data_IF_726813507815
#
_entry.id   IF_726813507815
#
_cell.length_a   1.000
_cell.length_b   1.000
_cell.length_c   1.000
_cell.angle_alpha   90.00
_cell.angle_beta   90.00
_cell.angle_gamma   90.00
#
_symmetry.space_group_name_H-M   'P 1'
#
loop_
_entity.id
_entity.type
_entity.pdbx_description
1 polymer ?
#
# COMPACT_ATOMS: atom_id res chain seq x y z
N UNK A 1 13.68 -13.13 -31.13
CA UNK A 1 12.63 -13.69 -30.33
C UNK A 1 14.04 -14.64 -29.07
N UNK A 2 14.88 -14.80 -29.61
CA UNK A 2 15.48 -15.76 -28.68
C UNK A 2 16.31 -14.84 -27.49
N UNK A 3 16.57 -13.80 -27.65
CA UNK A 3 17.24 -12.99 -26.49
C UNK A 3 16.37 -12.57 -25.39
N UNK A 4 15.10 -12.26 -25.47
CA UNK A 4 14.12 -12.32 -24.43
C UNK A 4 13.62 -13.69 -23.12
N UNK A 5 14.17 -14.99 -23.81
CA UNK A 5 13.81 -16.49 -22.80
C UNK A 5 15.80 -16.22 -21.87
N UNK A 6 16.45 -15.95 -22.48
CA UNK A 6 17.81 -15.78 -22.67
C UNK A 6 17.91 -15.42 -21.16
N UNK A 7 16.88 -13.81 -21.22
CA UNK A 7 16.71 -12.69 -20.29
C UNK A 7 15.93 -13.05 -18.67
N UNK A 8 14.88 -14.32 -19.00
CA UNK A 8 13.97 -14.49 -18.23
C UNK A 8 14.77 -15.86 -17.78
N UNK A 9 15.53 -16.57 -18.04
CA UNK A 9 16.02 -17.49 -17.44
C UNK A 9 17.62 -17.15 -16.61
N UNK A 10 18.12 -16.07 -17.09
CA UNK A 10 18.99 -15.17 -16.59
C UNK A 10 18.68 -14.64 -15.43
N UNK A 11 17.23 -13.82 -15.15
CA UNK A 11 16.53 -13.56 -14.02
C UNK A 11 16.15 -14.67 -13.42
N UNK A 12 15.46 -15.99 -13.56
CA UNK A 12 15.05 -17.06 -12.88
C UNK A 12 16.31 -17.52 -12.13
N UNK A 13 17.61 -17.59 -12.97
CA UNK A 13 18.66 -18.29 -12.07
C UNK A 13 19.55 -17.16 -11.37
N UNK A 14 19.34 -16.14 -11.07
CA UNK A 14 20.04 -14.64 -10.35
C UNK A 14 19.13 -14.77 -9.26
N UNK A 15 17.61 -15.15 -9.07
CA UNK A 15 16.63 -15.22 -8.11
C UNK A 15 16.47 -16.89 -7.76
N UNK A 16 16.63 -17.87 -8.20
CA UNK A 16 16.34 -18.91 -7.93
C UNK A 16 17.36 -19.54 -7.26
N UNK A 17 18.64 -19.37 -7.67
CA UNK A 17 19.59 -20.70 -6.88
C UNK A 17 20.64 -19.62 -5.89
N UNK A 18 20.05 -19.16 -4.82
CA UNK A 18 20.50 -18.95 -3.42
C UNK A 18 20.05 -19.78 -2.34
N UNK A 19 20.70 -20.80 -1.50
CA UNK A 19 20.16 -21.39 -1.23
C UNK A 19 19.05 -21.60 -0.22
N UNK A 20 17.80 -21.58 -0.87
CA UNK A 20 16.77 -21.52 0.45
C UNK A 20 16.86 -22.35 1.53
N UNK A 21 17.79 -23.60 1.83
CA UNK A 21 17.90 -24.22 2.91
C UNK A 21 18.34 -23.51 3.99
N UNK A 22 18.33 -22.48 4.41
CA UNK A 22 18.64 -21.36 5.44
C UNK A 22 17.98 -19.86 5.73
N UNK A 23 16.32 -20.09 5.14
CA UNK A 23 15.23 -19.49 5.67
C UNK A 23 13.88 -19.97 6.57
N UNK A 24 13.90 -19.02 7.81
CA UNK A 24 13.01 -19.38 8.25
C UNK A 24 11.68 -18.27 7.73
N UNK A 25 10.87 -19.21 7.60
CA UNK A 25 9.02 -18.49 7.63
C UNK A 25 8.76 -18.08 8.59
N UNK A 26 8.21 -16.47 8.60
CA UNK A 26 7.61 -15.86 9.79
C UNK A 26 6.37 -15.63 9.04
N UNK A 27 5.47 -15.38 10.18
CA UNK A 27 4.08 -14.84 9.93
C UNK A 27 4.17 -13.45 10.86
N UNK A 28 3.23 -12.78 10.13
CA UNK A 28 2.42 -11.59 11.20
C UNK A 28 1.50 -10.68 11.20
N UNK A 29 1.55 -10.03 11.71
CA UNK A 29 0.59 -9.23 11.55
C UNK A 29 0.43 -7.43 11.81
N UNK A 30 -0.19 -6.63 10.89
CA UNK A 30 -0.20 -5.41 11.23
C UNK A 30 -1.45 -4.75 11.17
N UNK A 31 -1.57 -3.64 12.27
CA UNK A 31 -2.71 -2.47 12.66
C UNK A 31 -2.05 -1.05 12.35
N UNK A 32 -2.78 -0.18 12.05
CA UNK A 32 -1.87 1.23 12.08
C UNK A 32 -3.10 2.09 11.71
N UNK A 33 -2.17 3.57 11.51
CA UNK A 33 -3.28 4.71 11.03
C UNK A 33 -2.23 4.58 9.61
N UNK A 34 -2.97 5.49 8.71
CA UNK A 34 -2.85 5.59 7.67
C UNK A 34 -3.38 7.18 6.72
N UNK A 35 -2.73 7.70 6.19
CA UNK A 35 -3.01 8.76 5.11
C UNK A 35 -3.22 8.74 3.89
N UNK A 36 -4.41 8.90 2.98
CA UNK A 36 -4.15 8.29 1.93
C UNK A 36 -4.62 9.86 0.97
N UNK A 37 -3.85 10.06 0.16
CA UNK A 37 -4.81 11.20 -1.15
C UNK A 37 -4.95 10.59 -2.43
N UNK A 38 -5.54 10.90 -3.49
CA UNK A 38 -5.70 10.79 -5.04
C UNK A 38 -4.67 12.03 -5.53
N UNK A 39 -3.79 11.94 -6.21
CA UNK A 39 -3.65 12.93 -7.24
C UNK A 39 -4.00 12.96 -8.59
N UNK A 40 -4.48 13.97 -8.99
CA UNK A 40 -4.91 14.23 -9.96
C UNK A 40 -4.56 15.19 -10.45
N UNK A 41 -3.87 14.84 -11.73
CA UNK A 41 -2.84 16.05 -13.11
C UNK A 41 -4.05 17.41 -13.09
N UNK A 42 -3.67 18.25 -12.81
CA UNK A 42 -3.81 19.46 -13.44
C UNK A 42 -5.03 20.15 -12.11
N UNK A 43 -5.23 19.34 -10.83
CA UNK A 43 -6.34 19.76 -9.84
C UNK A 43 -5.56 19.35 -8.73
N UNK A 44 -4.94 20.64 -7.66
CA UNK A 44 -4.32 20.93 -6.54
C UNK A 44 -5.00 21.05 -5.30
N UNK A 45 -6.50 20.44 -5.58
CA UNK A 45 -7.74 21.08 -4.42
C UNK A 45 -7.73 19.55 -3.98
N UNK A 46 -6.54 18.51 -3.67
CA UNK A 46 -7.05 17.58 -3.18
C UNK A 46 -5.94 17.72 -1.82
N UNK A 47 -6.56 16.55 -0.68
CA UNK A 47 -6.24 16.61 0.22
C UNK A 47 -6.32 15.41 1.35
N UNK A 48 -5.20 14.93 2.00
CA UNK A 48 -4.78 14.03 2.97
C UNK A 48 -5.97 13.59 3.43
N UNK A 49 -6.44 12.34 3.40
CA UNK A 49 -7.43 12.03 4.31
C UNK A 49 -6.92 10.62 5.53
N UNK A 50 -6.94 10.97 6.74
CA UNK A 50 -6.86 10.56 7.60
C UNK A 50 -7.70 8.88 7.79
N UNK A 51 -7.25 7.74 7.72
CA UNK A 51 -7.90 5.78 7.93
C UNK A 51 -7.06 5.00 8.26
N UNK A 52 -7.62 3.68 8.09
CA UNK A 52 -7.24 2.77 9.00
C UNK A 52 -6.85 2.23 8.13
N UNK A 53 -5.34 1.05 8.41
CA UNK A 53 -4.93 -0.11 7.29
C UNK A 53 -4.65 -1.38 8.44
N UNK A 54 -4.70 -2.33 7.72
CA UNK A 54 -4.08 -3.66 8.90
C UNK A 54 -4.04 -4.56 7.73
N UNK A 55 -3.19 -5.91 8.03
CA UNK A 55 -3.52 -6.84 7.19
C UNK A 55 -2.54 -7.87 7.80
N UNK A 56 -1.95 -8.81 7.06
CA UNK A 56 -1.19 -10.30 7.56
C UNK A 56 0.08 -10.08 6.41
N UNK A 57 0.86 -11.05 7.23
CA UNK A 57 2.22 -11.39 6.70
C UNK A 57 2.61 -11.87 6.74
N UNK A 58 3.63 -12.60 5.67
CA UNK A 58 4.03 -13.92 5.69
C UNK A 58 6.29 -13.70 4.86
N UNK A 59 6.91 -13.93 5.64
CA UNK A 59 7.96 -13.29 5.46
C UNK A 59 8.84 -14.39 5.54
N UNK A 60 9.79 -14.65 4.11
CA UNK A 60 11.25 -15.48 4.31
C UNK A 60 12.29 -14.55 5.04
N UNK A 61 12.71 -14.92 6.13
CA UNK A 61 13.81 -14.43 7.59
C UNK A 61 15.06 -15.05 6.92
N UNK A 62 16.08 -14.22 6.74
CA UNK A 62 17.12 -15.10 5.69
C UNK A 62 17.78 -15.25 7.66
N UNK A 63 18.69 -16.60 8.29
CA UNK A 63 19.67 -16.82 9.08
C UNK A 63 21.16 -16.35 8.44
N UNK A 64 21.79 -16.09 7.93
CA UNK A 64 22.45 -16.12 7.15
C UNK A 64 23.18 -14.97 5.97
N UNK A 65 21.65 -14.45 5.46
CA UNK A 65 21.63 -13.05 4.21
C UNK A 65 21.27 -12.06 5.20
N UNK A 66 21.50 -10.68 4.50
CA UNK A 66 20.94 -9.67 5.05
C UNK A 66 19.55 -9.22 3.87
N UNK A 67 19.20 -10.31 3.53
CA UNK A 67 18.30 -10.01 1.67
C UNK A 67 17.37 -11.35 2.59
N UNK A 68 16.07 -10.78 2.73
CA UNK A 68 15.35 -11.82 3.00
C UNK A 68 14.13 -11.37 1.58
N UNK A 69 12.46 -12.19 1.95
CA UNK A 69 11.54 -11.52 0.66
C UNK A 69 10.06 -11.57 1.93
N UNK A 70 9.54 -10.74 1.35
CA UNK A 70 7.85 -10.67 2.29
C UNK A 70 6.89 -10.43 1.12
N UNK A 71 5.67 -11.17 1.45
CA UNK A 71 4.60 -11.02 0.74
C UNK A 71 3.51 -10.49 1.65
N UNK A 72 2.88 -9.29 1.51
CA UNK A 72 1.44 -9.05 2.54
C UNK A 72 0.37 -9.08 1.75
N UNK A 73 -0.75 -9.35 2.59
CA UNK A 73 -2.34 -8.75 2.49
C UNK A 73 -3.21 -7.96 3.52
N UNK A 74 -3.16 -6.86 2.87
CA UNK A 74 -3.45 -5.70 3.15
C UNK A 74 -5.06 -5.02 2.99
N UNK A 75 -5.95 -4.93 3.58
CA UNK A 75 -6.74 -3.56 3.90
C UNK A 75 -6.35 -2.56 4.00
N UNK A 76 -6.84 -1.75 2.85
CA UNK A 76 -6.57 -0.24 3.20
C UNK A 76 -7.61 0.21 2.84
N UNK A 77 -8.36 1.44 3.73
CA UNK A 77 -9.07 2.57 3.10
C UNK A 77 -7.95 3.12 2.56
N UNK A 78 -8.61 3.90 0.95
CA UNK A 78 -7.80 4.80 0.28
C UNK A 78 -8.74 5.78 -0.41
N UNK A 79 -8.61 7.02 -0.63
CA UNK A 79 -9.23 7.78 -1.53
C UNK A 79 -8.87 9.80 -1.41
N UNK A 80 -9.39 10.64 -1.58
CA UNK A 80 -9.81 11.90 -1.03
C UNK A 80 -10.13 12.49 -0.52
N UNK A 81 -9.74 13.91 -0.28
CA UNK A 81 -10.73 14.91 0.62
C UNK A 81 -10.41 15.75 -0.82
N UNK A 82 -11.98 16.80 -1.20
CA UNK A 82 -11.93 18.10 -1.50
C UNK A 82 -11.24 18.96 -0.32
N UNK A 83 -10.60 20.02 -1.11
CA UNK A 83 -10.86 21.50 -0.11
C UNK A 83 -12.21 21.86 0.14
N UNK A 84 -12.60 22.77 1.10
CA UNK A 84 -13.91 23.15 1.22
C UNK A 84 -13.98 24.17 0.05
N UNK A 85 -15.30 24.05 -0.39
CA UNK A 85 -15.81 25.24 -1.17
C UNK A 85 -17.10 25.66 -0.82
N UNK A 86 -17.89 26.31 -1.09
CA UNK A 86 -18.92 27.31 -1.32
C UNK A 86 -20.37 26.48 -2.27
N UNK A 87 -21.32 26.01 -1.92
CA UNK A 87 -22.61 26.17 -2.71
C UNK A 87 -22.96 27.48 -3.21
N UNK A 88 -24.03 27.38 -3.99
CA UNK A 88 -24.81 28.69 -4.46
C UNK A 88 -25.53 29.45 -3.51
N UNK A 89 -25.81 28.47 -2.50
CA UNK A 89 -26.30 28.69 -1.12
C UNK A 89 -25.42 29.18 -0.19
N UNK A 90 -24.24 29.40 -0.42
CA UNK A 90 -23.01 30.14 0.43
C UNK A 90 -22.69 29.08 1.54
N UNK A 91 -23.46 27.45 1.21
CA UNK A 91 -22.89 26.97 2.06
C UNK A 91 -21.18 26.27 2.46
N UNK A 92 -20.57 25.83 3.26
CA UNK A 92 -19.51 24.67 2.74
C UNK A 92 -20.02 23.45 2.79
N UNK A 93 -19.58 23.11 1.72
CA UNK A 93 -19.47 21.81 1.07
C UNK A 93 -17.63 21.11 0.87
N UNK A 94 -17.68 20.28 1.40
CA UNK A 94 -16.58 19.16 1.13
C UNK A 94 -16.74 17.66 0.75
N UNK A 95 -15.67 17.27 -0.46
CA UNK A 95 -16.39 16.25 -0.71
C UNK A 95 -14.99 14.99 -0.70
N UNK A 96 -15.97 13.84 -0.31
CA UNK A 96 -14.93 12.76 0.33
C UNK A 96 -14.89 11.41 -0.51
N UNK A 97 -14.32 10.85 -1.28
CA UNK A 97 -14.41 10.27 -1.69
C UNK A 97 -13.49 8.93 -0.87
N UNK A 98 -14.12 7.71 -0.86
CA UNK A 98 -13.64 6.58 0.16
C UNK A 98 -13.77 5.22 -1.02
N UNK A 99 -12.41 4.57 -0.83
CA UNK A 99 -12.33 3.59 -1.71
C UNK A 99 -11.90 2.68 -0.72
N UNK A 100 -12.25 1.03 -1.03
CA UNK A 100 -11.89 0.34 -0.19
C UNK A 100 -10.80 -0.82 -1.05
N UNK A 101 -9.60 -1.00 -0.50
CA UNK A 101 -8.98 -2.43 -1.31
C UNK A 101 -7.93 -3.05 -0.18
N UNK A 102 -8.13 -4.02 -0.89
CA UNK A 102 -6.52 -5.27 -0.57
C UNK A 102 -5.70 -5.33 -1.65
N UNK A 103 -4.81 -4.78 -0.59
CA UNK A 103 -3.37 -4.81 -1.54
C UNK A 103 -2.42 -6.32 -1.09
N UNK A 104 -2.41 -6.26 -2.10
CA UNK A 104 -0.62 -7.58 -1.92
C UNK A 104 0.71 -6.85 -2.38
N UNK A 105 1.59 -6.27 -1.70
CA UNK A 105 2.92 -6.24 -2.27
C UNK A 105 3.69 -7.21 -1.97
N UNK A 106 4.51 -7.22 -2.99
CA UNK A 106 5.58 -8.28 -2.76
C UNK A 106 6.93 -7.87 -2.84
N UNK A 107 7.81 -7.93 -1.43
CA UNK A 107 8.85 -6.81 -0.84
C UNK A 107 10.30 -7.81 -0.79
N UNK A 108 10.75 -6.83 -1.23
CA UNK A 108 12.44 -7.08 -0.84
C UNK A 108 12.46 -6.96 0.42
N UNK A 109 12.90 -7.78 1.63
CA UNK A 109 13.45 -7.26 2.59
C UNK A 109 15.50 -7.10 3.08
N UNK A 110 15.86 -5.84 2.99
CA UNK A 110 16.99 -5.75 3.26
C UNK A 110 17.43 -5.15 4.93
N UNK A 111 18.21 -6.11 5.68
CA UNK A 111 18.27 -5.64 6.92
C UNK A 111 19.56 -5.06 6.84
N UNK A 112 19.34 -3.99 8.05
CA UNK A 112 20.83 -3.18 8.11
C UNK A 112 21.92 -3.73 8.60
N UNK A 113 21.29 -5.05 9.64
CA UNK A 113 22.70 -5.42 10.20
C UNK A 113 21.84 -6.79 10.14
N UNK A 114 23.50 -7.87 10.06
CA UNK A 114 22.65 -9.07 10.41
C UNK A 114 22.41 -9.59 11.54
N UNK A 115 21.60 -10.85 11.81
CA UNK A 115 21.19 -11.71 12.96
C UNK A 115 22.58 -12.20 13.99
N UNK A 116 22.39 -12.15 14.75
CA UNK A 116 23.44 -12.57 15.85
C UNK A 116 22.53 -13.63 16.70
N UNK A 117 23.08 -14.54 16.92
CA UNK A 117 22.79 -15.53 18.27
C UNK A 117 21.82 -14.97 19.61
N UNK A 118 22.89 -13.92 19.57
CA UNK A 118 22.54 -13.15 21.15
C UNK A 118 21.42 -12.14 21.10
N UNK A 119 20.84 -11.95 19.84
CA UNK A 119 19.80 -11.09 19.33
C UNK A 119 18.49 -12.07 20.19
N UNK A 120 17.49 -11.08 21.17
CA UNK A 120 16.52 -11.29 21.82
C UNK A 120 15.46 -11.22 20.56
N UNK A 121 15.58 -10.74 19.92
CA UNK A 121 14.26 -10.66 18.87
C UNK A 121 14.65 -9.76 17.55
N UNK A 122 13.65 -10.53 16.92
CA UNK A 122 14.71 -9.91 15.20
C UNK A 122 14.01 -8.48 14.82
N UNK A 123 12.59 -8.22 15.28
CA UNK A 123 12.20 -6.86 15.43
C UNK A 123 13.13 -5.72 15.77
N UNK A 124 14.13 -5.93 16.58
CA UNK A 124 15.17 -4.74 16.92
C UNK A 124 16.18 -4.41 15.68
N UNK A 125 16.02 -5.68 14.52
CA UNK A 125 16.68 -5.33 13.62
C UNK A 125 16.38 -4.48 12.37
N UNK A 126 16.81 -2.82 12.36
CA UNK A 126 15.99 -2.15 11.28
C UNK A 126 15.87 -2.52 9.96
N UNK A 127 14.48 -2.44 8.95
CA UNK A 127 14.84 -3.10 7.88
C UNK A 127 14.46 -2.38 6.73
N UNK A 128 14.95 -2.27 5.71
CA UNK A 128 14.22 -1.51 4.59
C UNK A 128 13.12 -2.75 3.60
N UNK A 129 12.77 -1.91 3.20
CA UNK A 129 11.39 -3.11 2.35
C UNK A 129 11.12 -2.36 0.68
N UNK A 130 10.91 -2.81 -0.43
CA UNK A 130 10.73 -2.20 -1.32
C UNK A 130 10.29 -3.54 -2.26
N UNK A 131 9.60 -3.09 -3.13
CA UNK A 131 8.60 -3.97 -4.03
C UNK A 131 7.31 -3.60 -4.98
N UNK A 132 7.36 -4.30 -6.16
CA UNK A 132 5.95 -3.81 -6.48
C UNK A 132 4.63 -4.52 -5.60
N UNK A 133 3.63 -4.12 -6.10
CA UNK A 133 2.30 -3.88 -5.12
C UNK A 133 1.13 -3.81 -6.34
N UNK A 134 0.11 -4.71 -6.02
CA UNK A 134 -0.71 -4.90 -7.10
C UNK A 134 -2.32 -4.79 -5.60
N UNK A 135 -3.14 -3.85 -6.35
CA UNK A 135 -4.69 -3.50 -5.54
C UNK A 135 -5.87 -3.86 -5.78
N UNK A 136 -6.62 -4.13 -5.36
CA UNK A 136 -8.12 -4.68 -5.57
C UNK A 136 -9.12 -4.30 -4.97
N UNK A 137 -9.68 -2.81 -6.11
CA UNK A 137 -10.80 -1.87 -4.86
C UNK A 137 -12.03 -3.30 -5.13
N UNK A 138 -12.65 -3.17 -3.73
CA UNK A 138 -13.68 -4.42 -3.21
C UNK A 138 -14.59 -3.17 -2.94
N UNK A 139 -14.84 -2.28 -2.68
CA UNK A 139 -15.93 -1.55 -2.61
C UNK A 139 -15.71 -0.20 -2.64
N UNK A 140 -16.46 1.05 -2.65
CA UNK A 140 -16.24 2.50 -1.91
C UNK A 140 -18.33 3.28 -1.45
N UNK A 141 -17.43 4.51 -0.92
CA UNK A 141 -18.50 5.13 -1.49
C UNK A 141 -18.41 6.85 -1.09
N UNK A 142 -18.93 7.74 -1.73
CA UNK A 142 -18.70 9.05 -1.76
C UNK A 142 -19.48 9.82 -0.55
N UNK A 143 -18.84 10.70 0.51
CA UNK A 143 -19.69 11.42 0.90
C UNK A 143 -19.38 12.60 1.00
N UNK A 144 -20.55 13.69 0.99
CA UNK A 144 -20.80 15.07 0.86
C UNK A 144 -21.02 15.06 2.18
N UNK A 145 -20.36 16.25 2.83
CA UNK A 145 -20.19 17.06 3.77
C UNK A 145 -20.75 18.59 3.77
N UNK A 146 -21.98 19.12 3.64
CA UNK A 146 -22.39 20.59 3.61
C UNK A 146 -22.91 20.49 5.30
N UNK A 147 -22.25 22.25 5.89
CA UNK A 147 -22.67 22.41 7.46
C UNK A 147 -22.44 21.47 8.03
N UNK A 148 -21.11 20.60 7.51
CA UNK A 148 -21.10 19.62 9.27
C UNK A 148 -22.75 18.79 9.21
N UNK A 149 -23.09 18.43 8.47
CA UNK A 149 -23.94 17.43 7.93
C UNK A 149 -23.62 16.48 6.83
N UNK A 150 -23.07 15.44 7.36
CA UNK A 150 -22.58 14.21 6.45
C UNK A 150 -24.03 13.77 6.25
N UNK A 151 -23.81 14.25 4.12
CA UNK A 151 -24.88 13.07 3.54
C UNK A 151 -23.79 11.89 2.87
N UNK A 152 -24.48 10.79 3.50
CA UNK A 152 -23.36 9.62 2.96
C UNK A 152 -24.37 9.22 1.35
N UNK A 153 -23.64 9.13 0.09
CA UNK A 153 -24.51 8.90 -0.75
C UNK A 153 -23.42 7.44 -1.37
N UNK A 154 -24.06 6.57 -1.36
CA UNK A 154 -23.95 4.92 -1.65
C UNK A 154 -24.02 5.28 -2.92
N UNK A 155 -22.71 5.28 -4.06
CA UNK A 155 -22.08 4.99 -5.04
C UNK A 155 -21.27 3.83 -5.22
N UNK A 156 -21.86 2.58 -5.53
CA UNK A 156 -21.13 1.71 -5.83
C UNK A 156 -20.37 1.71 -7.23
N UNK A 157 -18.80 1.98 -6.49
CA UNK A 157 -17.83 1.92 -7.86
C UNK A 157 -17.86 0.56 -9.29
N UNK A 158 -19.13 -0.07 -8.91
CA UNK A 158 -19.29 -1.37 -9.61
C UNK A 158 -20.36 -0.65 -10.80
N UNK A 159 -21.44 0.25 -9.77
CA UNK A 159 -22.90 0.28 -10.30
C UNK A 159 -22.34 1.84 -11.80
N UNK A 160 -21.30 2.26 -11.42
CA UNK A 160 -21.20 3.49 -12.44
C UNK A 160 -19.88 2.99 -13.13
N UNK A 161 -19.48 1.48 -13.22
CA UNK A 161 -18.32 1.42 -14.30
C UNK A 161 -16.78 2.67 -14.23
N UNK A 162 -17.18 3.24 -13.17
CA UNK A 162 -15.97 4.46 -13.72
C UNK A 162 -14.58 4.41 -12.90
N UNK A 163 -14.64 3.18 -12.13
CA UNK A 163 -13.52 3.08 -11.13
C UNK A 163 -12.54 2.29 -12.08
N UNK A 164 -11.48 2.11 -12.01
CA UNK A 164 -10.57 0.75 -12.03
C UNK A 164 -10.61 -0.37 -10.72
N UNK A 165 -10.95 -1.46 -11.24
CA UNK A 165 -10.65 -2.47 -9.83
C UNK A 165 -9.68 -2.61 -9.42
N UNK A 166 -8.23 -2.27 -10.42
CA UNK A 166 -6.86 -3.21 -10.24
C UNK A 166 -6.47 -1.95 -10.28
N UNK A 167 -5.55 -1.43 -9.13
CA UNK A 167 -4.47 -0.58 -8.72
C UNK A 167 -2.95 -1.31 -8.48
N UNK A 168 -1.78 -0.56 -9.23
CA UNK A 168 -0.60 -1.64 -9.64
C UNK A 168 0.70 -0.17 -8.62
N UNK A 169 1.17 -0.58 -8.19
CA UNK A 169 2.55 0.35 -7.94
C UNK A 169 3.58 -0.09 -6.85
N UNK A 170 4.34 0.55 -6.66
CA UNK A 170 5.43 0.17 -5.94
C UNK A 170 5.48 0.96 -4.28
N UNK A 171 6.00 -0.10 -3.45
CA UNK A 171 5.81 0.00 -1.81
C UNK A 171 7.33 0.10 -1.41
N UNK A 172 7.60 1.51 -0.25
CA UNK A 172 8.61 1.13 0.35
C UNK A 172 8.59 1.07 1.69
N UNK A 173 8.78 0.41 2.07
CA UNK A 173 9.16 0.70 4.03
C UNK A 173 10.00 0.76 4.44
N UNK A 174 10.38 1.84 5.90
CA UNK A 174 11.26 0.93 7.02
C UNK A 174 10.02 0.32 8.43
N UNK A 175 10.71 -0.34 8.81
CA UNK A 175 10.88 -0.71 10.01
C UNK A 175 12.12 -0.71 11.03
N UNK A 176 11.37 -0.70 12.38
CA UNK A 176 12.39 -1.03 13.22
C UNK A 176 11.58 -1.14 14.41
N UNK A 177 12.21 -1.77 15.35
CA UNK A 177 11.33 -2.68 16.60
C UNK A 177 9.97 -3.47 15.82
N UNK A 178 8.29 -2.73 16.61
CA UNK A 178 7.14 -2.78 16.38
C UNK A 178 6.60 -2.04 15.52
N UNK A 179 7.46 -1.08 14.79
CA UNK A 179 7.05 0.18 14.19
C UNK A 179 7.47 0.04 12.87
N UNK A 180 6.79 0.32 11.82
CA UNK A 180 6.69 0.20 10.03
C UNK A 180 5.97 1.30 9.67
N UNK A 181 6.73 2.27 9.24
CA UNK A 181 6.53 3.14 8.49
C UNK A 181 6.35 2.80 6.61
N UNK A 182 5.60 3.07 6.09
CA UNK A 182 5.10 2.41 4.51
C UNK A 182 4.55 3.48 3.87
N UNK A 183 5.13 4.01 2.41
CA UNK A 183 4.80 4.52 1.42
C UNK A 183 4.02 3.84 0.03
N UNK A 184 2.85 3.84 -0.37
CA UNK A 184 2.70 3.52 -1.35
C UNK A 184 2.40 3.74 -2.70
N UNK A 185 3.10 4.18 -3.77
CA UNK A 185 2.64 5.08 -5.03
C UNK A 185 2.13 3.54 -5.71
N UNK A 186 0.98 4.47 -5.98
CA UNK A 186 -0.14 3.86 -6.98
C UNK A 186 0.34 4.51 -8.50
N UNK A 187 0.22 3.56 -9.53
CA UNK A 187 0.88 4.10 -10.86
C UNK A 187 -0.66 4.04 -11.73
N UNK A 188 -1.18 3.19 -11.72
CA UNK A 188 -2.68 2.45 -12.15
C UNK A 188 -3.41 4.41 -12.25
N UNK A 189 -4.21 4.56 -13.65
CA UNK A 189 -5.38 5.22 -13.30
C UNK A 189 -6.23 5.30 -12.06
N UNK A 190 -7.05 5.80 -11.12
CA UNK A 190 -8.46 5.21 -10.28
C UNK A 190 -9.59 5.33 -11.57
N UNK A 191 -9.49 6.07 -12.16
CA UNK A 191 -10.83 6.26 -12.91
C UNK A 191 -9.81 5.48 -14.57
N UNK A 192 -11.58 5.37 -15.14
CA UNK A 192 -11.35 4.76 -16.42
C UNK A 192 -11.20 5.71 -17.45
N UNK A 193 -12.05 6.98 -17.09
CA UNK A 193 -12.10 8.30 -18.10
C UNK A 193 -11.68 9.13 -17.37
N UNK A 194 -11.49 10.29 -17.72
CA UNK A 194 -10.69 11.43 -17.79
C UNK A 194 -9.32 11.75 -17.72
N UNK A 195 -9.05 12.72 -16.36
CA UNK A 195 -7.54 12.95 -16.25
C UNK A 195 -6.42 11.64 -15.26
N UNK A 196 -5.54 11.92 -15.29
CA UNK A 196 -4.71 11.04 -14.84
C UNK A 196 -5.02 10.48 -13.31
N UNK A 197 -5.11 9.96 -12.64
CA UNK A 197 -5.36 9.94 -11.22
C UNK A 197 -4.57 8.75 -10.40
N UNK A 198 -4.10 9.39 -9.33
CA UNK A 198 -3.08 8.13 -8.51
C UNK A 198 -2.97 8.22 -7.50
N UNK A 199 -3.55 7.26 -6.58
CA UNK A 199 -3.42 6.66 -5.19
C UNK A 199 -2.00 6.98 -4.60
N UNK A 200 -1.74 8.08 -3.68
CA UNK A 200 -0.95 7.94 -2.79
C UNK A 200 -1.06 7.77 -1.08
N UNK A 201 -0.65 6.39 -0.52
CA UNK A 201 -0.78 6.24 0.74
C UNK A 201 0.63 6.21 1.30
N UNK A 202 0.31 6.70 2.86
CA UNK A 202 1.73 6.79 3.86
C UNK A 202 0.67 5.93 5.28
N UNK A 203 1.34 4.96 5.68
CA UNK A 203 0.73 4.21 6.90
C UNK A 203 2.14 4.43 7.98
N UNK A 204 1.65 3.91 9.44
CA UNK A 204 2.42 3.99 10.68
C UNK A 204 1.52 2.87 10.80
N UNK A 205 2.58 1.74 11.20
CA UNK A 205 1.77 0.62 11.42
C UNK A 205 2.55 -0.50 12.44
N UNK A 206 1.79 -0.79 13.94
CA UNK A 206 2.17 -1.77 14.13
C UNK A 206 2.24 -3.13 14.07
N UNK A 207 3.36 -3.72 13.78
CA UNK A 207 3.60 -5.39 12.81
C UNK A 207 4.57 -6.08 13.64
N UNK A 208 4.11 -6.99 14.04
CA UNK A 208 4.81 -7.80 14.84
C UNK A 208 5.14 -9.36 13.42
N UNK A 209 6.35 -10.04 13.79
CA UNK A 209 6.48 -11.25 13.02
C UNK A 209 6.83 -11.98 14.24
N UNK A 210 6.26 -13.77 14.14
CA UNK A 210 6.92 -14.53 14.56
C UNK A 210 6.99 -15.72 13.89
#
# INVERSE_FOLDING_TARGET
MKDKRLLIFFFLWLFGVQPLFAQRLGGGLMLGPAISTMRISGNDSTRFRPDLTGGVRLALIPEHSIIGAEIDVIYSRQGMSSKKGLDASNNTIRFMEKSHYINVPLLLNIYLRKWKEDDEDESMIPRLRIGPQIGFCIGGNDVIDVKGKKRQQYITPWELGTFNRIDYGLTAAISYWYVEVRYTYGMANVFKEGEKSTNHVISVTWSDIW
#
